data_IF_557243690561
#
_entry.id   IF_557243690561
#
_cell.length_a   1.000
_cell.length_b   1.000
_cell.length_c   1.000
_cell.angle_alpha   90.00
_cell.angle_beta   90.00
_cell.angle_gamma   90.00
#
_symmetry.space_group_name_H-M   'P 1'
#
loop_
_entity.id
_entity.type
_entity.pdbx_description
1 polymer ?
#
# COMPACT_ATOMS: atom_id res chain seq x y z
N UNK A 1 28.65 0.06 12.11
CA UNK A 1 29.80 0.04 12.27
C UNK A 1 29.82 -1.22 11.01
N UNK A 2 28.99 -1.88 10.69
CA UNK A 2 29.16 -2.80 9.18
C UNK A 2 28.38 -1.56 8.25
N UNK A 3 28.08 -0.56 8.28
CA UNK A 3 27.80 0.09 7.13
C UNK A 3 29.07 1.13 6.85
N UNK A 4 30.43 1.40 7.83
CA UNK A 4 31.32 2.22 7.55
C UNK A 4 32.01 1.73 6.07
N UNK A 5 31.98 2.90 5.30
CA UNK A 5 32.66 3.17 4.05
C UNK A 5 31.41 2.37 2.76
N UNK A 6 30.43 2.50 3.11
CA UNK A 6 29.25 2.34 2.70
C UNK A 6 27.90 2.69 2.71
N UNK A 7 26.71 2.36 2.50
CA UNK A 7 25.61 3.08 2.86
C UNK A 7 24.79 2.50 4.00
N UNK A 8 24.31 3.41 4.89
CA UNK A 8 23.67 2.68 5.55
C UNK A 8 21.87 2.99 5.56
N UNK A 9 21.23 2.39 5.33
CA UNK A 9 19.46 2.27 4.97
C UNK A 9 18.61 2.36 6.13
N UNK A 10 18.00 3.48 6.48
CA UNK A 10 17.20 3.40 7.78
C UNK A 10 15.83 3.45 6.83
N UNK A 11 14.75 2.20 7.32
CA UNK A 11 13.62 1.97 6.91
C UNK A 11 12.38 2.49 7.85
N UNK A 12 11.47 3.49 7.66
CA UNK A 12 10.34 4.00 8.96
C UNK A 12 10.97 4.78 9.70
N UNK A 13 12.24 5.71 9.41
CA UNK A 13 12.52 6.65 9.97
C UNK A 13 11.60 7.72 10.70
N UNK A 14 10.65 7.72 10.70
CA UNK A 14 9.30 8.83 11.26
C UNK A 14 8.67 7.67 12.75
N UNK A 15 8.86 6.31 12.69
CA UNK A 15 8.86 5.43 13.65
C UNK A 15 10.02 5.66 14.77
N UNK A 16 11.04 5.78 14.42
CA UNK A 16 12.59 5.59 15.51
C UNK A 16 11.49 7.00 16.78
N UNK A 17 12.16 6.31 17.96
CA UNK A 17 11.84 6.59 19.19
C UNK A 17 12.95 7.98 19.35
N UNK A 18 12.22 9.59 20.19
CA UNK A 18 13.14 10.57 20.40
C UNK A 18 14.20 10.14 21.06
N UNK A 19 14.83 9.45 21.86
CA UNK A 19 15.88 9.24 22.45
C UNK A 19 16.79 8.45 21.23
N UNK A 20 16.51 7.53 20.54
CA UNK A 20 17.24 7.04 19.16
C UNK A 20 17.92 8.19 18.33
N UNK A 21 16.88 9.34 18.25
CA UNK A 21 16.82 10.14 17.01
C UNK A 21 17.85 11.42 17.96
N UNK A 22 18.00 11.10 18.87
CA UNK A 22 19.20 12.32 19.64
C UNK A 22 20.38 11.28 19.54
N UNK A 23 20.59 9.93 19.21
CA UNK A 23 21.70 9.28 19.39
C UNK A 23 22.12 9.25 17.55
N UNK A 24 21.44 8.89 16.76
CA UNK A 24 21.09 9.36 15.50
C UNK A 24 21.72 10.20 15.04
N UNK A 25 21.09 11.67 15.57
CA UNK A 25 22.05 13.07 15.34
C UNK A 25 23.39 12.84 15.84
N UNK A 26 23.77 12.57 17.05
CA UNK A 26 25.31 12.28 17.30
C UNK A 26 25.85 11.95 16.36
N UNK A 27 25.80 10.61 15.79
CA UNK A 27 26.56 9.85 15.19
C UNK A 27 26.82 11.23 14.08
N UNK A 28 25.70 11.40 13.25
CA UNK A 28 25.79 12.18 12.07
C UNK A 28 25.97 13.42 12.28
N UNK A 29 26.49 13.83 13.25
CA UNK A 29 27.41 15.56 13.74
C UNK A 29 28.87 14.72 13.84
N UNK A 30 29.01 13.97 14.75
CA UNK A 30 30.24 13.80 14.73
C UNK A 30 31.54 12.61 14.18
N UNK A 31 30.63 12.13 13.26
CA UNK A 31 30.79 11.39 12.59
C UNK A 31 31.68 9.12 12.96
N UNK A 32 30.84 9.47 14.15
CA UNK A 32 31.43 8.59 15.34
C UNK A 32 30.31 7.61 16.06
N UNK A 33 30.77 6.70 16.59
CA UNK A 33 29.83 5.78 17.43
C UNK A 33 30.59 5.04 18.63
N UNK A 34 29.37 5.04 19.39
CA UNK A 34 29.99 4.37 20.94
C UNK A 34 29.54 2.95 20.93
N UNK A 35 30.38 2.26 20.71
CA UNK A 35 29.25 0.22 20.89
C UNK A 35 28.60 0.15 21.98
N UNK A 36 27.45 -0.65 22.19
CA UNK A 36 26.91 -0.99 23.06
C UNK A 36 27.69 -1.53 24.19
N UNK A 37 27.89 -1.15 25.35
CA UNK A 37 28.96 -1.43 25.98
C UNK A 37 31.10 -1.83 25.77
N UNK A 38 30.90 -0.15 24.92
CA UNK A 38 31.81 -0.23 24.87
C UNK A 38 31.91 1.36 25.53
N UNK A 39 33.52 2.25 25.73
CA UNK A 39 33.74 3.21 26.56
C UNK A 39 34.17 4.37 25.22
N UNK A 40 34.96 3.50 24.07
CA UNK A 40 35.79 4.53 23.26
C UNK A 40 35.07 4.90 22.21
N UNK A 41 34.91 6.18 21.60
CA UNK A 41 34.17 6.25 19.69
C UNK A 41 34.88 5.84 18.92
N UNK A 42 34.32 5.50 18.09
CA UNK A 42 34.96 4.36 17.03
C UNK A 42 34.78 5.35 15.62
N UNK A 43 35.36 6.04 14.96
CA UNK A 43 34.84 6.63 13.72
C UNK A 43 34.06 6.04 12.43
N UNK A 44 33.16 6.55 12.03
CA UNK A 44 32.50 5.68 11.06
C UNK A 44 32.18 6.91 9.96
N UNK A 45 32.41 6.72 9.00
CA UNK A 45 31.85 7.13 7.88
C UNK A 45 31.03 6.17 6.40
N UNK A 46 29.81 6.59 6.11
CA UNK A 46 28.91 5.74 5.48
C UNK A 46 28.09 6.97 4.82
N UNK A 47 27.50 6.53 3.99
CA UNK A 47 26.27 7.44 3.09
C UNK A 47 24.57 7.16 3.89
N UNK A 48 23.96 8.09 4.11
CA UNK A 48 22.82 7.73 5.10
C UNK A 48 21.52 7.75 3.81
N UNK A 49 20.38 7.22 3.71
CA UNK A 49 19.91 7.04 2.82
C UNK A 49 18.29 6.34 4.00
N UNK A 50 17.39 7.30 4.41
CA UNK A 50 16.12 7.35 4.60
C UNK A 50 14.63 7.21 4.14
N UNK A 51 14.06 6.21 4.82
CA UNK A 51 12.44 6.11 3.84
C UNK A 51 11.65 6.20 5.39
N UNK A 52 10.39 6.30 4.40
CA UNK A 52 9.12 6.86 5.90
C UNK A 52 7.84 6.83 4.73
N UNK A 53 7.03 6.64 5.10
CA UNK A 53 5.53 7.01 5.16
C UNK A 53 4.80 8.47 5.59
N UNK A 54 5.91 8.92 6.63
CA UNK A 54 5.24 9.78 7.48
C UNK A 54 5.26 10.98 6.96
N UNK A 55 4.41 12.40 6.90
CA UNK A 55 5.13 13.35 6.93
C UNK A 55 5.75 14.10 8.29
N UNK A 56 7.46 13.74 7.79
CA UNK A 56 8.18 14.64 8.72
C UNK A 56 8.10 16.06 9.65
N UNK A 57 7.55 16.79 8.01
CA UNK A 57 7.21 18.27 9.29
C UNK A 57 6.25 18.64 10.02
N UNK A 58 5.08 17.27 9.60
CA UNK A 58 3.86 17.21 10.75
C UNK A 58 4.41 17.16 11.53
N UNK A 59 5.20 16.10 11.94
CA UNK A 59 6.04 15.31 13.25
C UNK A 59 6.36 16.14 13.95
N UNK A 60 7.84 17.15 13.05
CA UNK A 60 8.38 18.15 13.50
C UNK A 60 7.27 19.01 14.50
N UNK A 61 6.56 19.42 13.88
CA UNK A 61 5.32 20.94 14.61
C UNK A 61 4.93 19.73 15.73
N UNK A 62 4.87 18.72 15.93
CA UNK A 62 4.13 17.37 17.14
C UNK A 62 4.91 17.27 17.83
N UNK A 63 6.02 17.71 17.65
CA UNK A 63 7.15 17.33 18.26
C UNK A 63 7.46 15.69 18.36
N UNK A 64 7.37 15.28 17.87
CA UNK A 64 6.94 13.68 17.61
C UNK A 64 8.64 13.37 17.32
N UNK A 65 9.08 13.94 16.27
CA UNK A 65 10.57 14.22 15.78
C UNK A 65 11.74 15.71 15.45
N UNK A 66 12.71 15.61 16.19
CA UNK A 66 13.92 16.28 16.30
C UNK A 66 14.07 17.20 14.67
N UNK A 67 13.54 18.73 15.23
CA UNK A 67 13.78 19.36 13.96
C UNK A 67 15.36 19.67 13.32
N UNK A 68 16.17 19.40 14.35
CA UNK A 68 17.83 19.11 14.10
C UNK A 68 18.35 17.94 13.12
N UNK A 69 17.33 17.11 13.42
CA UNK A 69 17.91 15.59 12.73
C UNK A 69 16.97 15.56 11.68
N UNK A 70 15.74 16.22 11.21
CA UNK A 70 14.81 16.72 10.29
C UNK A 70 15.94 17.22 9.02
N UNK A 71 16.64 18.43 9.98
CA UNK A 71 17.52 19.16 8.90
C UNK A 71 18.56 18.67 8.38
N UNK A 72 19.26 17.60 9.32
CA UNK A 72 20.76 17.05 9.17
C UNK A 72 20.44 15.99 7.80
N UNK A 73 18.85 15.55 7.75
CA UNK A 73 18.20 14.01 6.92
C UNK A 73 18.39 14.52 5.86
N UNK A 74 17.43 16.21 5.71
CA UNK A 74 16.94 16.60 4.62
C UNK A 74 17.39 17.03 3.11
N UNK A 75 18.61 16.51 2.98
CA UNK A 75 19.19 16.92 1.84
C UNK A 75 18.48 16.74 0.87
N UNK A 76 18.55 15.34 0.24
CA UNK A 76 17.48 15.43 -0.91
C UNK A 76 16.30 14.33 -0.53
N UNK A 77 15.17 14.88 -1.57
CA UNK A 77 14.10 13.90 -0.45
C UNK A 77 13.61 13.61 -2.17
N UNK A 78 12.79 12.15 -2.29
CA UNK A 78 12.13 11.83 -3.41
C UNK A 78 11.11 11.27 -2.93
N UNK A 79 9.73 11.40 -3.87
CA UNK A 79 8.54 11.25 -3.24
C UNK A 79 8.28 9.72 -4.35
N UNK A 80 8.02 8.80 -3.86
CA UNK A 80 7.77 7.61 -4.35
C UNK A 80 5.96 7.56 -4.61
N UNK A 81 5.32 8.33 -5.92
CA UNK A 81 4.13 8.12 -6.53
C UNK A 81 3.62 6.44 -5.99
N UNK A 82 2.48 6.03 -5.46
CA UNK A 82 1.56 5.30 -5.71
C UNK A 82 0.92 4.38 -7.10
N UNK A 83 1.32 3.34 -6.80
CA UNK A 83 0.97 2.82 -8.26
C UNK A 83 -0.34 3.00 -8.96
N UNK A 84 -1.19 3.67 -7.89
CA UNK A 84 -2.52 3.74 -8.83
C UNK A 84 -2.15 5.18 -9.73
N UNK A 85 -1.09 6.07 -9.12
CA UNK A 85 -1.19 7.30 -9.35
C UNK A 85 -0.13 7.23 -10.70
N UNK A 86 0.48 5.81 -11.12
CA UNK A 86 1.22 5.94 -12.22
C UNK A 86 0.96 5.70 -13.52
N UNK A 87 1.40 5.98 -14.50
CA UNK A 87 1.13 6.23 -15.88
C UNK A 87 1.25 4.56 -16.73
N UNK A 88 2.66 4.25 -16.05
CA UNK A 88 3.11 3.40 -16.66
C UNK A 88 2.45 1.99 -16.01
N UNK A 89 1.92 1.51 -15.29
CA UNK A 89 0.96 0.80 -14.94
C UNK A 89 0.86 -0.72 -15.48
N UNK A 90 0.89 -0.59 -16.72
CA UNK A 90 1.10 -2.37 -17.84
C UNK A 90 2.18 -2.47 -17.54
N UNK A 91 3.70 -1.74 -17.91
CA UNK A 91 4.97 -2.12 -17.91
C UNK A 91 5.38 -2.59 -16.37
N UNK A 92 4.42 -2.00 -15.12
CA UNK A 92 5.24 -2.59 -13.87
C UNK A 92 4.70 -3.48 -13.58
N UNK A 93 3.67 -4.05 -13.84
CA UNK A 93 2.91 -5.41 -13.66
C UNK A 93 3.50 -6.55 -14.55
N UNK A 94 4.35 -6.30 -15.76
CA UNK A 94 4.54 -6.83 -16.85
C UNK A 94 6.01 -7.28 -15.93
N UNK A 95 6.89 -6.29 -15.57
CA UNK A 95 8.45 -6.55 -15.16
C UNK A 95 8.23 -7.42 -13.20
N UNK A 96 7.02 -7.14 -13.56
CA UNK A 96 6.78 -7.41 -11.63
C UNK A 96 6.15 -9.17 -11.89
N UNK A 97 5.38 -9.44 -13.08
CA UNK A 97 5.50 -10.71 -13.25
C UNK A 97 6.53 -11.59 -13.75
N UNK A 98 7.63 -10.64 -14.56
CA UNK A 98 9.12 -11.69 -14.97
C UNK A 98 9.67 -12.04 -13.30
N UNK A 99 9.93 -10.89 -12.53
CA UNK A 99 10.38 -11.02 -11.57
C UNK A 99 10.05 -12.42 -10.61
N UNK A 100 8.71 -12.71 -10.55
CA UNK A 100 7.91 -13.60 -9.94
C UNK A 100 8.36 -14.78 -10.56
N UNK A 101 8.18 -14.59 -12.01
CA UNK A 101 8.21 -16.25 -12.67
C UNK A 101 9.67 -16.28 -12.29
N UNK A 102 10.73 -15.78 -12.56
CA UNK A 102 11.99 -15.86 -12.41
C UNK A 102 12.28 -16.18 -10.42
N UNK A 103 11.94 -15.93 -9.83
CA UNK A 103 11.56 -16.29 -8.26
C UNK A 103 11.02 -17.82 -8.31
N UNK A 104 10.05 -17.91 -8.76
CA UNK A 104 9.43 -19.29 -8.98
C UNK A 104 10.42 -20.17 -9.74
N UNK A 105 11.14 -20.22 -10.33
CA UNK A 105 12.14 -21.12 -11.02
C UNK A 105 11.88 -21.23 -12.60
N UNK A 106 10.54 -20.59 -12.93
CA UNK A 106 9.89 -20.53 -14.57
C UNK A 106 10.69 -20.15 -15.22
N UNK A 107 11.31 -20.48 -16.26
CA UNK A 107 11.92 -20.20 -17.30
C UNK A 107 11.06 -19.83 -18.67
N UNK A 108 10.52 -19.71 -18.68
CA UNK A 108 8.90 -18.84 -19.80
C UNK A 108 8.19 -17.84 -19.41
N UNK A 109 7.93 -16.61 -19.83
CA UNK A 109 6.95 -15.97 -19.01
C UNK A 109 5.76 -16.55 -19.52
N UNK A 110 4.46 -16.45 -18.59
CA UNK A 110 2.98 -17.03 -18.91
C UNK A 110 2.51 -15.65 -19.86
N UNK A 111 1.86 -16.26 -20.65
CA UNK A 111 0.86 -15.11 -21.11
C UNK A 111 -0.56 -14.44 -20.14
N UNK A 112 -0.56 -13.11 -20.84
CA UNK A 112 -1.67 -12.89 -19.95
C UNK A 112 -2.74 -12.70 -20.77
N UNK A 113 -3.96 -12.88 -20.49
CA UNK A 113 -4.94 -12.31 -21.39
C UNK A 113 -5.72 -10.94 -20.88
N UNK A 114 -6.24 -10.06 -22.66
CA UNK A 114 -6.36 -9.19 -22.77
C UNK A 114 -7.16 -8.71 -20.85
N UNK A 115 -8.22 -9.34 -20.57
CA UNK A 115 -8.90 -9.21 -20.03
C UNK A 115 -8.44 -9.38 -18.39
N UNK A 116 -6.94 -10.38 -18.52
CA UNK A 116 -7.02 -10.68 -16.72
C UNK A 116 -6.18 -9.20 -17.12
N UNK A 117 -5.52 -8.54 -17.87
CA UNK A 117 -4.59 -7.80 -17.69
C UNK A 117 -5.33 -6.32 -17.60
N UNK A 118 -6.56 -6.09 -18.42
CA UNK A 118 -7.54 -5.01 -17.96
C UNK A 118 -7.67 -5.20 -16.50
N UNK A 119 -7.99 -5.95 -15.76
CA UNK A 119 -8.21 -6.38 -14.21
C UNK A 119 -7.20 -5.15 -13.84
N UNK A 120 -5.99 -6.16 -13.62
CA UNK A 120 -4.66 -5.85 -13.21
C UNK A 120 -4.39 -4.38 -13.00
N UNK A 121 -4.50 -3.08 -14.54
CA UNK A 121 -4.37 -2.07 -14.99
C UNK A 121 -5.33 -1.44 -14.11
N UNK A 122 -6.94 -1.67 -14.11
CA UNK A 122 -7.73 -0.75 -13.69
C UNK A 122 -7.66 -1.38 -11.72
N UNK A 123 -6.94 -2.21 -11.49
CA UNK A 123 -7.36 -2.17 -9.85
C UNK A 123 -6.40 -1.26 -9.10
N UNK A 124 -6.87 -0.37 -8.13
CA UNK A 124 -6.39 0.52 -7.03
C UNK A 124 -5.55 0.23 -6.33
N UNK A 125 -4.93 -1.01 -6.39
CA UNK A 125 -3.85 -1.08 -6.08
C UNK A 125 -3.52 -0.93 -4.01
N UNK A 126 -4.34 -0.84 -3.45
CA UNK A 126 -4.01 -0.11 -1.85
C UNK A 126 -2.92 -0.74 -1.08
N UNK A 127 -2.44 -1.61 -1.55
CA UNK A 127 -1.24 -2.17 -1.10
C UNK A 127 -0.15 -1.98 -2.03
N UNK A 128 -0.64 -1.14 -3.01
CA UNK A 128 0.66 -0.99 -3.80
C UNK A 128 1.80 -2.59 -4.07
N UNK A 129 3.09 -2.01 -4.65
CA UNK A 129 4.08 -3.56 -5.65
C UNK A 129 3.63 -4.50 -4.21
N UNK A 130 3.88 -4.65 -3.08
CA UNK A 130 3.55 -5.82 -1.86
C UNK A 130 2.12 -6.43 -2.45
N UNK A 131 0.95 -5.93 -2.88
CA UNK A 131 -0.21 -6.14 -3.29
C UNK A 131 -0.11 -6.97 -4.47
N UNK A 132 0.41 -6.57 -5.38
CA UNK A 132 0.42 -6.82 -7.05
C UNK A 132 1.25 -8.00 -6.99
N UNK A 133 2.81 -8.45 -6.20
CA UNK A 133 2.90 -9.33 -5.83
C UNK A 133 2.41 -10.45 -5.53
N UNK A 134 2.05 -10.55 -4.24
CA UNK A 134 0.94 -11.38 -3.89
C UNK A 134 -0.25 -11.73 -4.81
N UNK A 135 -0.65 -10.71 -5.33
CA UNK A 135 -1.32 -11.93 -6.31
C UNK A 135 -0.82 -12.44 -7.80
N UNK A 136 0.29 -11.33 -8.43
CA UNK A 136 1.15 -12.20 -9.22
C UNK A 136 1.34 -13.23 -8.78
N UNK A 137 1.96 -14.04 -7.59
CA UNK A 137 2.29 -15.25 -6.97
C UNK A 137 1.14 -16.71 -7.06
N UNK A 138 -0.21 -15.65 -7.00
CA UNK A 138 -0.88 -16.56 -6.27
C UNK A 138 -1.40 -17.00 -8.30
N UNK A 139 -1.46 -15.99 -8.81
CA UNK A 139 -2.06 -15.93 -10.53
C UNK A 139 -1.15 -17.19 -10.88
N UNK A 140 0.05 -16.81 -10.81
CA UNK A 140 1.41 -17.97 -11.43
C UNK A 140 0.83 -19.47 -11.06
N UNK A 141 0.61 -19.67 -9.45
CA UNK A 141 0.12 -21.05 -8.90
C UNK A 141 -0.83 -21.24 -9.53
N UNK A 142 -2.01 -20.62 -9.63
CA UNK A 142 -2.74 -20.87 -10.30
C UNK A 142 -3.22 -21.72 -11.73
N UNK A 143 -2.83 -20.69 -12.36
CA UNK A 143 -2.37 -20.81 -13.57
C UNK A 143 -1.96 -22.43 -13.89
N UNK A 144 -0.60 -22.45 -12.93
CA UNK A 144 0.10 -23.78 -13.31
C UNK A 144 1.63 -23.47 -14.33
N UNK A 145 1.87 -22.05 -14.48
CA UNK A 145 2.18 -21.57 -15.93
C UNK A 145 1.98 -21.45 -16.61
N UNK A 146 0.70 -21.72 -17.20
CA UNK A 146 -0.55 -21.34 -18.36
C UNK A 146 -0.50 -20.14 -18.56
N UNK A 147 -1.08 -19.93 -19.42
CA UNK A 147 -2.15 -18.31 -19.73
C UNK A 147 -2.58 -17.93 -18.15
N UNK A 148 -2.21 -16.94 -18.14
CA UNK A 148 -3.30 -16.12 -16.91
C UNK A 148 -4.58 -15.71 -17.50
N UNK A 149 -5.81 -15.61 -17.22
CA UNK A 149 -7.18 -15.51 -17.02
C UNK A 149 -7.89 -15.18 -15.61
N UNK A 150 -8.99 -13.99 -16.00
CA UNK A 150 -9.15 -13.61 -14.69
C UNK A 150 -9.25 -14.31 -13.71
N UNK A 151 -10.06 -15.90 -14.23
CA UNK A 151 -10.17 -17.13 -13.23
C UNK A 151 -8.97 -17.60 -12.10
N UNK A 152 -7.90 -17.14 -12.53
CA UNK A 152 -6.51 -17.24 -12.05
C UNK A 152 -6.07 -16.17 -11.19
N UNK A 153 -6.75 -15.19 -10.95
CA UNK A 153 -7.00 -13.57 -10.03
C UNK A 153 -7.64 -13.69 -8.95
N UNK A 154 -6.78 -13.26 -7.54
CA UNK A 154 -7.51 -13.58 -6.44
C UNK A 154 -9.21 -12.80 -6.88
N UNK A 155 -10.33 -12.95 -6.46
CA UNK A 155 -11.03 -12.55 -6.26
C UNK A 155 -11.48 -11.31 -5.65
N UNK A 156 -10.67 -10.81 -4.69
CA UNK A 156 -10.83 -9.14 -4.68
C UNK A 156 -10.88 -8.32 -5.58
N UNK A 157 -9.70 -8.58 -6.27
CA UNK A 157 -9.29 -8.09 -7.72
C UNK A 157 -10.49 -8.07 -9.10
N UNK A 158 -10.69 -9.21 -8.62
CA UNK A 158 -12.30 -9.55 -10.35
C UNK A 158 -13.67 -8.80 -9.51
N UNK A 159 -13.32 -8.82 -8.68
CA UNK A 159 -15.34 -8.14 -7.85
C UNK A 159 -15.11 -6.45 -7.96
N UNK A 160 -13.66 -6.05 -7.68
CA UNK A 160 -13.69 -5.17 -7.95
C UNK A 160 -13.29 -4.03 -9.35
N UNK A 161 -13.25 -4.94 -10.36
CA UNK A 161 -13.35 -4.44 -11.58
C UNK A 161 -14.83 -4.40 -12.25
N UNK A 162 -15.45 -5.45 -12.19
CA UNK A 162 -17.16 -5.60 -12.28
C UNK A 162 -17.57 -4.38 -11.68
N UNK A 163 -17.23 -3.51 -10.70
CA UNK A 163 -17.90 -2.32 -10.25
C UNK A 163 -17.64 -1.13 -10.91
N UNK A 164 -16.12 -0.78 -11.77
CA UNK A 164 -15.78 0.10 -12.31
C UNK A 164 -16.56 0.35 -13.62
N UNK A 165 -17.09 -0.74 -14.01
CA UNK A 165 -17.94 -0.49 -15.89
C UNK A 165 -19.03 0.41 -15.59
N UNK A 166 -19.60 0.62 -14.18
CA UNK A 166 -20.86 1.92 -14.15
C UNK A 166 -20.28 2.92 -12.86
N UNK A 167 -19.33 3.86 -13.13
CA UNK A 167 -19.53 4.96 -12.27
C UNK A 167 -20.42 6.02 -13.16
N UNK A 168 -21.61 6.02 -12.49
CA UNK A 168 -22.32 7.30 -12.34
C UNK A 168 -21.82 7.99 -10.78
N UNK A 169 -21.17 9.58 -11.16
CA UNK A 169 -20.74 10.25 -10.20
C UNK A 169 -22.07 9.49 -8.77
N UNK A 170 -20.92 9.34 -7.34
CA UNK A 170 -21.33 9.24 -6.08
C UNK A 170 -22.51 10.22 -5.73
N UNK A 171 -23.97 9.67 -6.36
CA UNK A 171 -24.95 10.77 -5.72
C UNK A 171 -24.96 10.71 -4.05
N UNK A 172 -24.51 11.98 -3.58
CA UNK A 172 -24.52 12.40 -2.54
C UNK A 172 -25.71 12.56 -1.58
N UNK A 173 -26.31 11.50 -2.09
CA UNK A 173 -27.78 11.45 -1.59
C UNK A 173 -28.09 10.64 -0.96
N UNK A 174 -28.04 9.63 0.02
CA UNK A 174 -28.75 8.26 0.63
C UNK A 174 -30.30 8.38 -0.03
N UNK A 175 -30.76 7.03 -1.10
CA UNK A 175 -31.71 7.41 -1.88
C UNK A 175 -32.84 7.17 -0.90
N UNK A 176 -33.81 7.80 -0.88
CA UNK A 176 -35.17 7.99 -0.01
C UNK A 176 -35.78 6.16 0.32
N UNK A 177 -36.07 5.89 1.10
CA UNK A 177 -35.97 4.33 1.26
C UNK A 177 -34.92 3.24 1.94
N UNK A 178 -33.58 3.23 1.99
CA UNK A 178 -32.58 2.64 2.81
C UNK A 178 -33.26 1.85 3.46
N UNK A 179 -33.62 2.13 3.98
CA UNK A 179 -34.14 1.15 5.46
C UNK A 179 -35.69 0.26 5.37
N UNK A 180 -35.91 0.93 4.24
CA UNK A 180 -36.62 -0.55 3.40
C UNK A 180 -36.51 -1.44 3.24
N UNK A 181 -35.12 -0.97 1.87
CA UNK A 181 -34.80 -2.01 1.10
C UNK A 181 -34.21 -3.23 1.84
N UNK A 182 -33.08 -2.35 2.66
CA UNK A 182 -32.21 -3.01 3.98
C UNK A 182 -33.69 -4.13 4.80
N UNK A 183 -34.40 -3.90 5.13
CA UNK A 183 -35.26 -4.80 5.41
C UNK A 183 -35.58 -6.09 4.70
N UNK A 184 -36.04 -5.40 3.26
CA UNK A 184 -36.76 -6.25 2.15
C UNK A 184 -35.28 -7.36 2.35
N UNK A 185 -34.25 -7.13 2.63
CA UNK A 185 -33.11 -7.68 1.83
C UNK A 185 -32.49 -8.54 3.25
N UNK A 186 -33.47 -8.74 4.44
CA UNK A 186 -33.11 -9.06 5.51
C UNK A 186 -31.67 -8.79 6.10
N UNK A 187 -31.73 -7.41 5.81
CA UNK A 187 -30.62 -6.32 6.50
C UNK A 187 -28.96 -7.03 5.78
N UNK A 188 -29.22 -7.35 4.44
CA UNK A 188 -27.79 -8.19 3.41
C UNK A 188 -27.70 -7.10 2.54
N UNK A 189 -25.94 -6.33 3.45
CA UNK A 189 -25.35 -5.15 2.54
C UNK A 189 -25.13 -5.58 1.05
N UNK A 190 -24.78 -6.93 0.90
CA UNK A 190 -24.49 -7.49 -0.43
C UNK A 190 -25.70 -7.64 -1.55
N UNK A 191 -27.08 -7.81 -1.03
CA UNK A 191 -28.09 -7.55 -1.48
C UNK A 191 -28.33 -6.21 -1.68
N UNK A 192 -28.17 -5.29 -0.91
CA UNK A 192 -28.97 -3.94 -1.23
C UNK A 192 -27.83 -3.10 -1.95
N UNK A 193 -26.70 -3.55 -1.99
CA UNK A 193 -25.69 -2.47 -2.69
C UNK A 193 -25.84 -3.13 -4.04
N UNK A 194 -26.49 -4.42 -4.69
CA UNK A 194 -26.91 -4.90 -5.68
C UNK A 194 -27.90 -4.24 -6.82
N UNK A 195 -28.96 -3.79 -5.69
CA UNK A 195 -30.31 -3.28 -5.65
C UNK A 195 -29.86 -1.61 -6.05
N UNK A 196 -29.28 -0.98 -4.99
CA UNK A 196 -28.88 0.13 -5.85
C UNK A 196 -27.97 0.77 -6.41
N UNK A 197 -26.95 -0.64 -7.26
CA UNK A 197 -25.82 -0.47 -8.21
C UNK A 197 -24.96 0.15 -7.43
N UNK A 198 -24.32 0.27 -6.15
CA UNK A 198 -23.54 0.62 -5.45
C UNK A 198 -22.71 -0.26 -4.95
N UNK A 199 -21.50 0.19 -4.67
CA UNK A 199 -20.23 -0.50 -3.72
C UNK A 199 -21.01 -0.66 -1.85
N UNK A 200 -20.47 -2.11 -1.95
CA UNK A 200 -20.74 -2.51 -0.24
C UNK A 200 -20.12 -1.19 0.51
N UNK A 201 -19.37 -0.31 0.44
CA UNK A 201 -18.59 0.49 1.05
C UNK A 201 -19.63 1.75 1.33
N UNK A 202 -20.52 1.94 -0.01
CA UNK A 202 -21.43 3.12 -0.40
C UNK A 202 -22.28 2.94 0.92
N UNK A 203 -23.10 1.31 1.02
CA UNK A 203 -24.09 1.17 1.81
C UNK A 203 -23.96 1.26 3.08
N UNK A 204 -22.61 0.45 3.34
CA UNK A 204 -22.43 0.94 4.47
C UNK A 204 -21.85 2.29 5.43
N UNK A 205 -21.34 3.22 4.63
CA UNK A 205 -21.59 4.83 4.89
C UNK A 205 -22.96 4.89 5.25
N UNK A 206 -23.66 4.85 4.12
CA UNK A 206 -25.10 5.19 4.10
C UNK A 206 -25.71 4.81 5.36
N UNK A 207 -25.46 3.50 6.02
CA UNK A 207 -26.03 3.35 6.93
C UNK A 207 -25.59 3.80 8.09
N UNK A 208 -24.05 4.26 8.56
CA UNK A 208 -23.51 4.81 9.41
C UNK A 208 -23.89 6.42 9.36
N UNK A 209 -24.13 6.84 8.36
CA UNK A 209 -24.77 8.49 8.29
C UNK A 209 -26.42 8.35 8.91
N UNK A 210 -27.31 7.87 8.75
CA UNK A 210 -28.25 7.46 9.05
C UNK A 210 -29.18 6.36 10.09
N UNK A 211 -27.57 6.45 11.35
CA UNK A 211 -27.30 5.40 11.97
C UNK A 211 -28.38 4.50 12.27
N UNK A 212 -28.55 3.00 10.88
CA UNK A 212 -29.17 2.27 11.14
C UNK A 212 -28.48 1.18 11.23
N UNK A 213 -28.91 0.57 12.27
CA UNK A 213 -28.23 -1.03 12.83
C UNK A 213 -29.52 -1.72 12.61
N UNK A 214 -28.36 -2.88 12.19
CA UNK A 214 -29.23 -4.35 11.95
C UNK A 214 -30.55 -4.52 13.63
N UNK A 215 -31.70 -5.00 13.68
CA UNK A 215 -32.17 -5.04 14.99
C UNK A 215 -31.68 -6.49 15.21
N UNK A 216 -31.19 -6.64 16.61
CA UNK A 216 -31.15 -7.73 17.33
C UNK A 216 -32.12 -8.67 17.88
N UNK A 217 -32.04 -9.87 16.48
CA UNK A 217 -33.45 -10.20 16.94
C UNK A 217 -33.50 -11.59 18.01
#
# INVERSE_FOLDING_TARGET
LDASGGTLFLDEIGDMPLVLQTRLLRVLAQNEVVPLGGHMPIKVDFNLICATHQDLKVMVEEKRFRQDLYFRIAGCRIELPPLRARTDKATILVGALELECYAAGLHTLPEISDEALNILVSSPWPGNMRQVRLALRYALASSGGGMITPAHLPEDLVESSCCDAATPEPANHPAPGLEDVLRANAWSVSKTARDYKVSRQTVHRWMKERNLKRPLS
#
